data_IF_463652693435
#
_entry.id   IF_463652693435
#
_cell.length_a   1.000
_cell.length_b   1.000
_cell.length_c   1.000
_cell.angle_alpha   90.00
_cell.angle_beta   90.00
_cell.angle_gamma   90.00
#
_symmetry.space_group_name_H-M   'P 1'
#
loop_
_entity.id
_entity.type
_entity.pdbx_description
1 polymer ?
#
# COMPACT_ATOMS: atom_id res chain seq x y z
N UNK A 1 -1.40 -20.23 1.87
CA UNK A 1 -0.34 -20.03 2.56
C UNK A 1 0.16 -18.81 2.98
N UNK A 2 0.63 -17.66 2.25
CA UNK A 2 1.75 -17.06 2.50
C UNK A 2 0.69 -15.46 2.29
N UNK A 3 -0.51 -15.80 2.62
CA UNK A 3 -1.40 -14.81 3.43
C UNK A 3 -1.65 -13.85 1.92
N UNK A 4 -2.79 -14.55 1.17
CA UNK A 4 -3.36 -13.82 0.00
C UNK A 4 -3.81 -12.43 0.44
N UNK A 5 -3.59 -11.10 -0.47
CA UNK A 5 -4.05 -10.01 -0.57
C UNK A 5 -5.40 -9.77 -0.28
N UNK A 6 -6.49 -9.57 -0.06
CA UNK A 6 -8.02 -9.01 -0.16
C UNK A 6 -8.68 -7.70 -0.56
N UNK A 7 -8.88 -7.85 -1.66
CA UNK A 7 -9.87 -6.40 -2.05
C UNK A 7 -11.28 -6.58 -1.78
N UNK A 8 -12.37 -4.91 -1.62
CA UNK A 8 -13.23 -5.56 -1.90
C UNK A 8 -13.66 -4.36 -2.73
N UNK A 9 -13.90 -5.04 -4.25
CA UNK A 9 -14.10 -4.36 -5.54
C UNK A 9 -15.29 -3.35 -5.19
N UNK A 10 -14.73 -2.19 -6.18
CA UNK A 10 -16.50 -1.33 -6.41
C UNK A 10 -16.56 -0.34 -4.72
N UNK A 11 -15.36 -0.63 -3.98
CA UNK A 11 -15.53 0.08 -2.60
C UNK A 11 -14.84 1.79 -2.55
N UNK A 12 -13.83 1.63 -4.21
CA UNK A 12 -13.53 3.33 -3.84
C UNK A 12 -14.58 4.09 -4.29
N UNK A 13 -15.58 4.19 -4.49
CA UNK A 13 -17.35 4.77 -4.76
C UNK A 13 -17.99 4.40 -3.45
N UNK A 14 -17.97 3.79 -2.54
CA UNK A 14 -18.87 3.92 -1.34
C UNK A 14 -18.27 4.94 -0.47
N UNK A 15 -19.49 5.68 -0.22
CA UNK A 15 -19.55 7.04 0.55
C UNK A 15 -19.43 6.38 2.29
N UNK A 16 -17.74 6.56 2.12
CA UNK A 16 -16.91 5.82 3.36
C UNK A 16 -17.01 7.44 4.28
N UNK A 17 -17.95 7.80 4.41
CA UNK A 17 -18.13 9.22 5.39
C UNK A 17 -17.72 9.70 6.72
N UNK A 18 -17.02 8.24 7.38
CA UNK A 18 -16.42 8.28 8.77
C UNK A 18 -14.95 8.50 8.48
N UNK A 19 -14.38 7.89 7.13
CA UNK A 19 -13.07 7.81 6.68
C UNK A 19 -12.32 9.30 6.66
N UNK A 20 -13.05 10.70 6.92
CA UNK A 20 -12.10 11.43 6.63
C UNK A 20 -10.98 11.58 7.82
N UNK A 21 -11.12 11.47 9.06
CA UNK A 21 -10.16 11.75 9.67
C UNK A 21 -9.57 10.22 10.16
N UNK A 22 -10.20 8.94 9.93
CA UNK A 22 -9.80 7.69 10.21
C UNK A 22 -9.14 6.59 8.52
N UNK A 23 -7.89 6.32 8.74
CA UNK A 23 -8.16 5.88 7.49
C UNK A 23 -8.67 4.34 7.32
N UNK A 24 -9.30 3.94 7.88
CA UNK A 24 -9.94 2.63 8.09
C UNK A 24 -11.76 2.95 7.97
N UNK A 25 -12.10 2.03 7.77
CA UNK A 25 -13.80 2.08 8.20
C UNK A 25 -14.01 1.67 9.19
N UNK A 26 -15.12 2.23 9.92
CA UNK A 26 -15.41 1.77 11.04
C UNK A 26 -15.49 0.39 11.45
N UNK A 27 -15.47 -0.56 12.39
CA UNK A 27 -15.44 -2.06 12.90
C UNK A 27 -16.78 -2.61 12.74
N UNK A 28 -17.85 -1.66 12.59
CA UNK A 28 -19.29 -2.01 12.28
C UNK A 28 -19.38 -2.23 10.95
N UNK A 29 -18.51 -1.75 10.00
CA UNK A 29 -18.77 -1.89 8.39
C UNK A 29 -17.79 -2.91 7.70
N UNK A 30 -17.41 -3.73 9.21
CA UNK A 30 -16.22 -4.55 8.27
C UNK A 30 -16.89 -5.99 7.91
N UNK A 31 -17.33 -6.28 8.25
CA UNK A 31 -18.60 -7.33 7.69
C UNK A 31 -19.09 -7.16 6.53
N UNK A 32 -19.45 -6.15 6.17
CA UNK A 32 -20.10 -5.79 4.37
C UNK A 32 -18.89 -5.72 3.80
N UNK A 33 -17.24 -5.29 3.96
CA UNK A 33 -16.21 -5.38 2.86
C UNK A 33 -15.92 -6.85 3.02
N UNK A 34 -16.15 -7.57 4.15
CA UNK A 34 -15.49 -9.04 4.31
C UNK A 34 -16.25 -9.68 3.51
N UNK A 35 -18.12 -9.04 3.33
CA UNK A 35 -18.37 -10.19 2.41
C UNK A 35 -18.90 -9.77 0.78
N UNK A 36 -17.51 -8.57 0.74
CA UNK A 36 -17.30 -8.21 -0.98
C UNK A 36 -15.73 -8.99 -1.49
N UNK A 37 -15.15 -9.16 0.17
CA UNK A 37 -13.47 -9.41 -0.46
C UNK A 37 -13.62 -10.37 -1.40
N UNK A 38 -12.58 -9.97 -2.18
CA UNK A 38 -12.05 -11.25 -3.44
C UNK A 38 -10.54 -11.70 -3.19
N UNK A 39 -10.21 -12.71 -2.91
CA UNK A 39 -8.75 -12.65 -2.66
C UNK A 39 -7.81 -12.66 -4.55
N UNK A 40 -6.62 -11.99 -3.95
CA UNK A 40 -6.08 -11.52 -5.08
C UNK A 40 -4.75 -12.65 -5.27
N UNK A 41 -5.02 -13.65 -6.09
CA UNK A 41 -3.75 -14.67 -6.36
C UNK A 41 -2.89 -14.91 -7.78
N UNK A 42 -1.83 -13.65 -7.35
CA UNK A 42 -1.30 -13.27 -8.47
C UNK A 42 -0.04 -14.29 -8.68
N UNK A 43 0.67 -14.43 -10.09
CA UNK A 43 1.59 -15.06 -10.12
C UNK A 43 2.96 -14.26 -10.25
N UNK A 44 4.02 -15.18 -10.37
CA UNK A 44 4.90 -14.22 -11.04
C UNK A 44 5.29 -13.67 -11.65
N UNK A 45 5.45 -11.91 -12.22
CA UNK A 45 5.20 -11.33 -12.95
C UNK A 45 3.66 -10.34 -12.81
N UNK A 46 3.04 -10.39 -12.39
CA UNK A 46 1.77 -10.00 -12.45
C UNK A 46 1.82 -8.45 -11.46
N UNK A 47 1.10 -7.80 -12.16
CA UNK A 47 0.80 -5.83 -11.71
C UNK A 47 -0.32 -6.16 -11.04
N UNK A 48 -0.88 -5.21 -9.92
CA UNK A 48 -2.23 -5.08 -9.85
C UNK A 48 -1.94 -4.01 -9.29
N UNK A 49 -2.76 -3.25 -10.30
CA UNK A 49 -3.16 -1.46 -9.71
C UNK A 49 -4.83 -1.35 -9.23
N UNK A 50 -4.62 -0.54 -8.23
CA UNK A 50 -5.96 -0.40 -8.26
C UNK A 50 -6.23 1.49 -7.59
N UNK A 51 -7.05 1.90 -7.13
CA UNK A 51 -7.34 3.18 -5.78
C UNK A 51 -7.13 2.75 -4.99
N UNK A 52 -6.31 3.89 -4.65
CA UNK A 52 -5.77 3.93 -2.87
C UNK A 52 -6.93 3.96 -1.86
N UNK A 53 -8.20 4.47 -2.32
CA UNK A 53 -9.24 4.35 -1.65
C UNK A 53 -10.46 3.04 -1.60
N UNK A 54 -9.89 1.77 -2.43
CA UNK A 54 -10.28 0.75 -2.49
C UNK A 54 -9.95 -0.25 -1.08
N UNK A 55 -11.09 -0.56 -0.42
CA UNK A 55 -10.55 -1.45 0.53
C UNK A 55 -10.33 -2.52 0.57
N UNK A 56 -9.08 -2.62 1.46
CA UNK A 56 -8.16 -3.91 1.03
C UNK A 56 -7.81 -4.40 2.62
N UNK A 57 -7.31 -5.77 2.70
CA UNK A 57 -6.48 -6.03 3.55
C UNK A 57 -5.03 -7.27 3.17
N UNK A 58 -4.28 -7.16 3.83
CA UNK A 58 -3.33 -8.42 3.58
C UNK A 58 -3.86 -9.26 4.82
N UNK A 59 -3.93 -10.77 4.72
CA UNK A 59 -4.33 -11.16 5.64
C UNK A 59 -3.10 -12.12 5.98
N UNK A 60 -3.24 -13.20 7.15
CA UNK A 60 -1.73 -13.60 7.74
C UNK A 60 -0.89 -14.47 6.74
N UNK A 61 0.21 -14.14 7.02
CA UNK A 61 1.30 -15.44 6.22
C UNK A 61 1.32 -16.18 7.31
N UNK A 62 0.96 -17.74 7.57
CA UNK A 62 0.70 -18.74 8.02
C UNK A 62 1.89 -19.93 7.13
N UNK A 63 2.83 -19.16 6.66
CA UNK A 63 4.29 -20.07 6.09
C UNK A 63 5.19 -19.51 6.64
N UNK A 64 6.44 -20.49 6.94
CA UNK A 64 7.68 -20.23 7.09
C UNK A 64 8.74 -19.28 6.07
N UNK A 65 7.75 -19.23 4.69
CA UNK A 65 8.23 -17.86 4.21
C UNK A 65 8.11 -16.71 4.43
N UNK A 66 8.89 -15.27 3.83
CA UNK A 66 8.60 -14.12 4.09
C UNK A 66 7.82 -13.82 1.93
N UNK A 67 6.76 -12.96 2.74
CA UNK A 67 6.13 -12.65 1.38
C UNK A 67 6.31 -11.13 1.35
N UNK A 68 7.59 -10.61 0.57
CA UNK A 68 7.90 -9.01 0.46
C UNK A 68 6.95 -8.38 -0.19
N UNK A 69 6.55 -7.20 -0.17
CA UNK A 69 5.47 -6.73 -1.17
C UNK A 69 6.01 -5.34 -1.45
N UNK A 70 6.12 -4.90 -2.93
CA UNK A 70 6.50 -3.99 -3.00
C UNK A 70 5.44 -3.22 -4.00
N UNK A 71 4.86 -1.97 -3.01
CA UNK A 71 3.52 -1.11 -3.19
C UNK A 71 4.53 0.33 -3.63
N UNK A 72 3.75 0.75 -5.06
CA UNK A 72 4.40 2.08 -5.81
C UNK A 72 2.56 2.94 -5.72
N UNK A 73 3.23 3.77 -5.16
CA UNK A 73 1.91 4.99 -5.29
C UNK A 73 2.24 6.15 -6.72
N UNK A 74 0.89 5.80 -6.98
CA UNK A 74 1.05 7.07 -7.64
C UNK A 74 -0.21 8.33 -7.15
N UNK A 75 0.21 9.24 -7.89
CA UNK A 75 -0.72 10.65 -6.66
C UNK A 75 -0.97 11.30 -8.35
N UNK A 76 -1.78 12.23 -8.38
CA UNK A 76 -2.25 13.16 -9.33
C UNK A 76 -1.04 14.32 -9.20
N UNK A 77 -1.04 15.24 -9.47
CA UNK A 77 -0.18 16.57 -9.27
C UNK A 77 -0.43 17.25 -8.30
N UNK A 78 -1.64 17.28 -8.12
CA UNK A 78 -2.84 18.07 -6.96
C UNK A 78 -2.92 17.37 -6.16
N UNK A 79 -2.81 15.66 -5.93
CA UNK A 79 -3.25 15.16 -5.20
C UNK A 79 -2.22 15.31 -3.46
N UNK A 80 -2.93 14.99 -2.48
CA UNK A 80 -2.79 15.49 -0.93
C UNK A 80 -2.42 13.98 -0.39
N UNK A 81 -1.04 13.71 -0.46
CA UNK A 81 -0.96 12.71 -0.07
C UNK A 81 0.00 12.95 1.44
N UNK A 82 -1.13 12.60 2.27
CA UNK A 82 -0.57 12.60 3.85
C UNK A 82 0.27 12.22 4.50
N UNK A 83 0.34 10.47 4.16
CA UNK A 83 1.53 9.86 4.02
C UNK A 83 2.59 9.73 3.24
N UNK A 84 3.80 10.56 3.51
CA UNK A 84 4.93 10.93 3.03
C UNK A 84 5.70 9.79 3.43
N UNK A 85 5.78 8.30 2.37
CA UNK A 85 6.64 7.46 2.30
C UNK A 85 8.12 7.53 1.95
N UNK A 86 8.54 7.53 2.70
CA UNK A 86 10.59 7.79 2.33
C UNK A 86 10.94 6.86 1.80
N UNK A 87 10.43 7.29 -0.02
CA UNK A 87 11.38 6.09 -0.33
C UNK A 87 12.78 6.56 -1.06
N UNK A 88 13.83 5.83 -0.63
CA UNK A 88 15.29 5.94 -0.87
C UNK A 88 15.76 5.40 -2.33
N UNK A 89 16.16 6.04 -3.51
CA UNK A 89 17.48 5.28 -4.05
C UNK A 89 18.44 5.76 -4.25
N UNK A 90 19.33 5.02 -4.04
CA UNK A 90 21.15 5.15 -4.76
C UNK A 90 21.01 5.91 -6.12
N UNK A 91 22.22 6.71 -5.65
CA UNK A 91 22.64 7.94 -7.29
C UNK A 91 22.38 7.14 -8.08
N UNK A 92 23.45 6.13 -8.17
CA UNK A 92 24.07 5.36 -9.40
C UNK A 92 22.28 4.11 -10.48
N UNK A 93 21.39 4.40 -9.28
CA UNK A 93 20.49 3.56 -9.90
C UNK A 93 19.37 4.46 -10.11
N UNK A 94 19.39 5.80 -9.74
CA UNK A 94 18.33 7.53 -10.18
C UNK A 94 18.93 7.53 -11.64
N UNK A 95 20.40 7.94 -11.80
CA UNK A 95 20.77 8.16 -12.61
C UNK A 95 20.47 7.20 -14.04
N UNK A 96 20.25 5.83 -13.68
CA UNK A 96 20.20 4.98 -14.90
C UNK A 96 18.44 4.62 -15.40
N UNK A 97 17.81 5.38 -14.28
CA UNK A 97 16.32 5.55 -14.50
C UNK A 97 15.93 6.48 -15.83
N UNK A 98 15.04 6.08 -16.80
CA UNK A 98 14.91 6.83 -17.97
C UNK A 98 14.60 7.73 -17.31
N UNK A 99 14.58 9.56 -18.01
CA UNK A 99 13.96 10.96 -17.29
C UNK A 99 12.48 10.85 -17.40
N UNK A 100 11.76 9.79 -18.14
CA UNK A 100 10.54 10.03 -18.45
C UNK A 100 9.83 9.65 -16.69
N UNK A 101 10.72 8.69 -15.78
CA UNK A 101 10.19 8.11 -14.66
C UNK A 101 11.05 8.72 -13.85
N UNK A 102 12.14 9.43 -14.09
CA UNK A 102 12.93 10.26 -12.60
C UNK A 102 11.79 11.56 -12.46
N UNK A 103 11.66 12.24 -13.60
CA UNK A 103 10.60 13.52 -13.96
C UNK A 103 9.18 12.75 -12.39
N UNK A 104 9.17 12.18 -12.29
CA UNK A 104 7.55 12.17 -11.73
C UNK A 104 7.89 10.43 -10.89
N UNK A 105 9.53 10.48 -10.62
CA UNK A 105 9.68 10.05 -9.13
C UNK A 105 9.83 10.63 -8.06
N UNK A 106 9.05 10.74 -7.10
CA UNK A 106 9.36 11.08 -5.57
C UNK A 106 10.00 10.54 -4.40
N UNK A 107 11.39 10.87 -4.44
CA UNK A 107 12.54 10.04 -3.82
C UNK A 107 13.41 11.19 -3.23
N UNK A 108 14.52 10.79 -2.37
CA UNK A 108 15.36 10.51 -1.86
C UNK A 108 16.75 9.87 -2.69
N UNK A 109 17.37 11.06 -3.18
CA UNK A 109 18.74 9.87 -3.68
C UNK A 109 19.75 10.08 -2.93
N UNK A 110 20.39 9.34 -2.45
CA UNK A 110 21.49 8.78 -1.54
C UNK A 110 22.65 7.88 -2.38
N UNK A 111 23.69 8.50 -1.51
CA UNK A 111 24.80 7.07 -1.94
C UNK A 111 24.86 5.90 -1.66
N UNK A 112 24.25 5.99 -0.52
CA UNK A 112 24.11 4.77 0.05
C UNK A 112 22.52 4.48 0.98
N UNK A 113 21.92 3.07 1.05
CA UNK A 113 20.71 3.21 1.41
C UNK A 113 20.72 2.75 3.02
N UNK A 114 19.91 3.23 3.79
CA UNK A 114 20.03 3.22 5.21
C UNK A 114 18.31 3.00 5.61
N UNK A 115 18.56 1.90 6.43
CA UNK A 115 17.16 2.10 7.22
C UNK A 115 16.06 2.90 7.29
N UNK A 116 15.08 3.44 6.66
CA UNK A 116 14.41 4.38 7.22
C UNK A 116 13.38 4.30 8.24
N UNK A 117 13.29 4.65 9.14
CA UNK A 117 12.23 5.36 10.63
C UNK A 117 11.08 5.29 9.86
N UNK A 118 10.31 4.41 10.23
CA UNK A 118 8.61 4.50 9.94
C UNK A 118 8.43 5.89 11.39
N UNK A 119 7.73 6.95 10.86
CA UNK A 119 7.31 8.16 11.98
C UNK A 119 5.68 8.12 11.97
N UNK A 120 5.23 7.47 11.15
CA UNK A 120 3.58 6.47 11.53
C UNK A 120 2.93 5.17 11.99
N UNK A 121 3.29 5.29 13.76
CA UNK A 121 2.92 3.76 14.20
C UNK A 121 1.38 4.32 13.98
N UNK A 122 0.72 3.57 12.92
CA UNK A 122 -0.81 3.24 12.47
C UNK A 122 -1.41 2.08 13.41
N UNK A 123 -1.45 2.91 14.56
CA UNK A 123 -2.62 1.64 15.40
C UNK A 123 -3.19 0.49 15.27
N UNK A 124 -2.88 -0.61 15.17
CA UNK A 124 -3.80 -1.94 14.46
C UNK A 124 -3.16 -2.29 12.74
N UNK A 125 -2.71 -1.68 12.62
CA UNK A 125 -1.32 -2.09 11.13
C UNK A 125 -1.15 -3.03 11.15
N UNK A 126 -0.28 -3.46 12.31
CA UNK A 126 1.09 -4.72 12.14
C UNK A 126 0.01 -5.70 14.01
N UNK A 127 -1.25 -5.22 14.11
CA UNK A 127 -1.92 -6.25 14.84
C UNK A 127 -2.14 -7.22 14.39
N UNK A 128 -2.10 -8.54 14.45
CA UNK A 128 -2.67 -9.60 14.05
C UNK A 128 -3.71 -9.62 14.86
N UNK A 129 -5.22 -9.84 13.82
CA UNK A 129 -6.30 -9.72 14.35
C UNK A 129 -6.55 -10.93 14.85
N UNK A 130 -6.53 -11.43 16.17
CA UNK A 130 -6.44 -12.65 16.39
C UNK A 130 -7.98 -12.95 16.74
#
# INVERSE_FOLDING_TARGET
EHGPFEVAPGTQWDDITGAKDDMFPARELWGRYEARAVQKLPQRGDISARSALTIHRGTANRSDEPRPVLVVGVDAPDGINANHHDLQVTRGYFEALPARVRDHLTCRVVDELRMVEQHHVIEGLLQPTY
#
